data_IF_420743719930
#
_entry.id   IF_420743719930
#
_cell.length_a   1.000
_cell.length_b   1.000
_cell.length_c   1.000
_cell.angle_alpha   90.00
_cell.angle_beta   90.00
_cell.angle_gamma   90.00
#
_symmetry.space_group_name_H-M   'P 1'
#
loop_
_entity.id
_entity.type
_entity.pdbx_description
1 polymer ?
#
# COMPACT_ATOMS: atom_id res chain seq x y z
N UNK A 1 5.27 -13.58 33.25
CA UNK A 1 4.95 -12.99 31.99
C UNK A 1 6.20 -13.33 30.83
N UNK A 2 6.32 -14.27 30.00
CA UNK A 2 7.52 -14.61 28.89
C UNK A 2 8.00 -14.10 29.04
N UNK A 3 9.82 -14.56 29.23
CA UNK A 3 10.83 -14.10 28.49
C UNK A 3 11.02 -14.73 27.37
N UNK A 4 11.71 -14.10 26.39
CA UNK A 4 12.42 -14.61 25.22
C UNK A 4 13.86 -14.01 24.74
N UNK A 5 14.73 -15.20 25.35
CA UNK A 5 16.31 -14.70 25.19
C UNK A 5 16.50 -14.94 23.86
N UNK A 6 17.89 -13.94 22.51
CA UNK A 6 17.90 -14.23 21.98
C UNK A 6 19.28 -14.37 21.49
N UNK A 7 19.81 -15.23 20.58
CA UNK A 7 20.99 -15.80 20.06
C UNK A 7 21.77 -14.07 20.16
N UNK A 8 23.09 -14.79 20.78
CA UNK A 8 24.11 -13.51 20.67
C UNK A 8 24.54 -12.71 19.24
N UNK A 9 24.15 -11.66 19.28
CA UNK A 9 24.51 -10.66 17.67
C UNK A 9 23.23 -10.49 17.38
N UNK A 10 21.83 -11.22 17.40
CA UNK A 10 20.70 -10.77 17.13
C UNK A 10 19.90 -10.26 17.34
N UNK A 11 20.44 -9.41 18.89
CA UNK A 11 19.93 -8.20 19.60
C UNK A 11 19.87 -6.98 18.71
N UNK A 12 20.83 -6.73 17.87
CA UNK A 12 21.50 -5.58 17.30
C UNK A 12 20.25 -4.83 16.72
N UNK A 13 20.01 -5.68 15.30
CA UNK A 13 18.56 -5.24 14.60
C UNK A 13 17.77 -4.43 15.26
N UNK A 14 17.08 -5.30 16.63
CA UNK A 14 16.47 -4.83 17.21
C UNK A 14 16.42 -3.92 17.96
N UNK A 15 17.35 -3.88 18.48
CA UNK A 15 18.29 -2.37 19.44
C UNK A 15 18.17 -1.37 18.25
N UNK A 16 18.19 -1.57 17.15
CA UNK A 16 18.38 -0.44 16.21
C UNK A 16 16.97 0.28 15.18
N UNK A 17 15.93 -0.83 16.23
CA UNK A 17 14.32 -0.38 16.09
C UNK A 17 13.96 -1.25 15.20
N UNK A 18 14.15 -2.59 14.63
CA UNK A 18 13.61 -3.40 13.69
C UNK A 18 12.27 -3.96 14.80
N UNK A 19 11.15 -4.27 14.33
CA UNK A 19 10.30 -4.20 15.16
C UNK A 19 10.21 -6.28 14.67
N UNK A 20 10.41 -6.93 14.47
CA UNK A 20 10.40 -7.93 13.80
C UNK A 20 11.84 -9.15 14.83
N UNK A 21 11.20 -10.39 15.33
CA UNK A 21 12.13 -11.16 15.95
C UNK A 21 11.66 -12.43 15.65
N UNK A 22 12.57 -13.15 14.41
CA UNK A 22 12.33 -14.08 13.60
C UNK A 22 12.73 -15.39 14.53
N UNK A 23 12.17 -16.54 14.72
CA UNK A 23 12.11 -17.83 15.31
C UNK A 23 13.70 -18.53 15.47
N UNK A 24 14.46 -17.97 14.26
CA UNK A 24 16.05 -18.40 14.15
C UNK A 24 16.74 -17.73 14.99
N UNK A 25 16.24 -16.65 15.35
CA UNK A 25 16.94 -15.38 16.29
C UNK A 25 16.76 -15.92 17.61
N UNK A 26 15.74 -16.74 18.32
CA UNK A 26 15.31 -17.36 19.63
C UNK A 26 16.27 -17.94 19.75
N UNK A 27 16.95 -17.95 21.17
CA UNK A 27 17.97 -19.23 22.15
C UNK A 27 17.00 -19.41 22.96
N UNK A 28 16.15 -19.71 23.93
CA UNK A 28 16.25 -19.85 24.80
C UNK A 28 14.02 -19.18 25.21
N UNK A 29 13.80 -19.71 25.98
CA UNK A 29 12.51 -18.97 26.40
C UNK A 29 12.29 -19.54 27.84
N UNK A 30 11.88 -18.50 28.99
CA UNK A 30 11.52 -18.57 30.26
C UNK A 30 9.73 -18.20 31.26
N UNK A 31 9.70 -18.77 31.24
CA UNK A 31 8.32 -18.58 31.62
C UNK A 31 6.66 -19.88 30.68
N UNK A 32 5.49 -19.32 30.94
CA UNK A 32 4.78 -19.82 30.12
C UNK A 32 4.77 -19.65 28.86
N UNK A 33 5.17 -20.78 27.55
CA UNK A 33 4.71 -20.76 26.23
C UNK A 33 3.35 -20.86 25.90
N UNK A 34 2.83 -19.12 26.05
CA UNK A 34 1.20 -19.56 25.25
C UNK A 34 1.67 -17.84 23.50
N UNK A 35 1.11 -18.34 22.79
CA UNK A 35 0.59 -17.63 21.71
C UNK A 35 -0.34 -16.38 21.50
N UNK A 36 0.03 -15.62 20.87
CA UNK A 36 -0.60 -14.33 21.49
C UNK A 36 -0.38 -13.89 22.58
N UNK A 37 0.63 -13.83 23.22
CA UNK A 37 0.08 -13.32 24.81
C UNK A 37 1.89 -12.46 24.92
N UNK A 38 1.13 -11.27 25.36
CA UNK A 38 2.63 -10.70 25.80
C UNK A 38 3.92 -11.42 26.34
N UNK A 39 4.96 -10.47 25.99
CA UNK A 39 6.30 -11.16 25.92
C UNK A 39 7.05 -10.23 26.29
N UNK A 40 8.52 -10.32 26.93
CA UNK A 40 10.10 -9.42 27.16
C UNK A 40 11.00 -10.20 26.56
N UNK A 41 11.66 -9.14 25.49
CA UNK A 41 13.03 -9.77 24.43
C UNK A 41 13.62 -8.94 25.16
N UNK A 42 14.44 -10.15 25.47
CA UNK A 42 16.25 -10.16 25.94
C UNK A 42 17.15 -10.48 25.31
N UNK A 43 18.86 -9.61 25.54
CA UNK A 43 20.00 -9.62 24.38
C UNK A 43 20.26 -11.15 25.21
N UNK A 44 20.99 -12.08 24.38
CA UNK A 44 21.90 -12.74 25.06
C UNK A 44 22.20 -13.07 26.66
N UNK A 45 23.23 -12.06 26.74
CA UNK A 45 23.71 -11.03 28.29
C UNK A 45 22.11 -10.78 29.24
N UNK A 46 20.66 -11.18 28.90
CA UNK A 46 19.97 -10.99 29.40
C UNK A 46 19.62 -9.21 29.86
N UNK A 47 20.21 -8.56 28.80
CA UNK A 47 19.68 -7.16 29.31
C UNK A 47 18.00 -6.82 28.38
N UNK A 48 17.08 -6.70 28.85
CA UNK A 48 15.80 -5.98 27.93
C UNK A 48 15.94 -5.51 27.09
N UNK A 49 15.48 -5.66 25.90
CA UNK A 49 15.63 -4.84 24.64
C UNK A 49 13.86 -4.52 24.00
N UNK A 50 13.08 -5.24 24.53
CA UNK A 50 11.46 -4.98 24.41
C UNK A 50 10.41 -5.74 24.38
N UNK A 51 9.10 -5.20 24.61
CA UNK A 51 8.29 -5.69 24.92
C UNK A 51 7.05 -6.15 23.33
N UNK A 52 6.42 -7.27 23.56
CA UNK A 52 5.68 -7.73 22.30
C UNK A 52 4.61 -8.86 22.19
N UNK A 53 4.06 -8.82 21.50
CA UNK A 53 3.71 -10.19 21.22
C UNK A 53 4.47 -11.43 20.16
N UNK A 54 3.85 -12.27 21.02
CA UNK A 54 4.71 -13.61 20.81
C UNK A 54 3.54 -14.61 20.10
N UNK A 55 4.01 -15.12 19.34
CA UNK A 55 3.42 -16.25 18.39
C UNK A 55 4.44 -17.16 18.33
N UNK A 56 4.50 -18.63 18.51
CA UNK A 56 4.83 -19.79 18.26
C UNK A 56 4.32 -20.30 16.27
N UNK A 57 3.14 -20.17 16.35
CA UNK A 57 2.90 -20.19 14.71
C UNK A 57 3.50 -19.54 13.61
N UNK A 58 4.01 -18.40 13.93
CA UNK A 58 4.78 -17.29 12.85
C UNK A 58 6.30 -17.89 12.69
N UNK A 59 6.79 -17.71 11.38
CA UNK A 59 8.26 -17.19 11.34
C UNK A 59 8.78 -15.55 12.29
N UNK A 60 7.71 -14.48 12.45
CA UNK A 60 7.80 -13.77 13.15
C UNK A 60 7.26 -13.95 14.81
N UNK A 61 8.03 -14.46 15.20
CA UNK A 61 7.86 -15.35 16.65
C UNK A 61 7.94 -14.22 17.89
N UNK A 62 8.06 -12.95 17.61
CA UNK A 62 7.50 -11.56 18.50
C UNK A 62 7.90 -10.30 18.06
N UNK A 63 6.87 -9.64 17.73
CA UNK A 63 6.39 -8.09 17.34
C UNK A 63 6.48 -7.31 18.03
N UNK A 64 7.76 -6.48 18.34
CA UNK A 64 7.97 -5.76 19.65
C UNK A 64 6.61 -4.57 19.16
N UNK A 65 6.31 -4.05 20.28
CA UNK A 65 5.36 -2.87 20.69
C UNK A 65 6.04 -1.92 21.38
N UNK A 66 7.01 -2.09 22.47
CA UNK A 66 7.02 -1.15 23.50
C UNK A 66 9.16 -1.52 23.54
N UNK A 67 10.06 -0.51 23.29
CA UNK A 67 10.94 -0.35 23.74
C UNK A 67 11.36 -0.52 25.64
N UNK A 68 10.22 -0.05 26.14
CA UNK A 68 10.12 0.31 27.49
C UNK A 68 9.09 -0.92 28.10
N UNK A 69 9.43 -1.08 29.58
CA UNK A 69 8.54 -2.03 30.04
C UNK A 69 7.66 -1.31 30.62
N UNK A 70 6.41 -1.33 29.99
CA UNK A 70 5.36 -0.21 30.21
C UNK A 70 4.47 -1.19 29.83
N UNK A 71 3.05 -1.35 30.58
CA UNK A 71 1.38 -2.14 30.11
C UNK A 71 1.60 -1.80 28.87
N UNK A 72 0.97 -3.17 28.74
CA UNK A 72 0.46 -2.97 26.89
C UNK A 72 -1.46 -3.23 27.34
N UNK A 73 -2.21 -2.13 27.53
CA UNK A 73 -3.86 -1.87 27.89
C UNK A 73 -4.40 -1.13 27.00
N UNK A 74 -5.56 -1.07 27.38
CA UNK A 74 -6.54 0.13 26.32
C UNK A 74 -6.17 1.32 26.46
N UNK A 75 -5.80 2.55 27.19
CA UNK A 75 -4.78 2.83 27.15
C UNK A 75 -3.68 2.77 25.98
N UNK A 76 -2.27 2.62 26.14
CA UNK A 76 -1.49 2.06 24.70
C UNK A 76 -1.53 2.18 23.48
N UNK A 77 -3.51 1.34 23.41
CA UNK A 77 -3.73 1.18 22.27
C UNK A 77 -4.07 2.91 21.87
N UNK A 78 -4.85 3.09 22.67
CA UNK A 78 -5.53 4.39 22.26
C UNK A 78 -4.45 5.64 21.87
N UNK A 79 -3.86 5.84 22.98
CA UNK A 79 -2.62 6.56 22.66
C UNK A 79 -1.82 6.37 21.10
N UNK A 80 -1.94 5.50 20.56
CA UNK A 80 -1.17 5.08 19.83
C UNK A 80 -2.08 5.27 18.19
N UNK A 81 -3.41 4.68 17.94
CA UNK A 81 -4.09 4.90 16.97
C UNK A 81 -4.31 6.64 17.32
N UNK A 82 -4.52 7.66 18.39
CA UNK A 82 -4.86 8.48 18.63
C UNK A 82 -3.35 9.44 17.74
N UNK A 83 -2.61 9.24 18.25
CA UNK A 83 -1.41 9.35 17.49
C UNK A 83 -1.10 9.56 16.14
N UNK A 84 -1.36 8.46 16.05
CA UNK A 84 -1.42 8.19 14.29
C UNK A 84 -2.26 8.86 13.51
N UNK A 85 -3.57 8.86 14.41
CA UNK A 85 -4.67 9.83 13.70
C UNK A 85 -4.24 11.38 13.37
N UNK A 86 -3.54 11.46 14.81
CA UNK A 86 -3.02 12.81 14.92
C UNK A 86 -1.71 13.32 13.81
N UNK A 87 -1.17 12.76 13.45
CA UNK A 87 0.41 12.67 12.46
C UNK A 87 -0.80 13.24 11.22
N UNK A 88 -1.46 12.62 10.75
CA UNK A 88 -2.29 12.41 9.30
C UNK A 88 -3.20 13.88 9.39
N UNK A 89 -4.02 14.42 10.34
CA UNK A 89 -4.70 15.39 10.48
C UNK A 89 -3.44 16.80 10.32
N UNK A 90 -2.25 16.41 11.07
CA UNK A 90 -1.52 17.53 10.81
C UNK A 90 -0.80 17.75 9.71
N UNK A 91 -1.14 16.93 8.77
CA UNK A 91 0.07 17.04 7.59
C UNK A 91 -1.13 16.93 6.30
N UNK A 92 -2.83 17.21 6.78
CA UNK A 92 -3.96 18.06 5.59
C UNK A 92 -4.45 16.59 5.43
N UNK A 93 -4.29 15.67 5.66
CA UNK A 93 -5.40 14.32 5.23
C UNK A 93 -6.71 14.34 6.49
N UNK A 94 -7.66 14.46 5.74
CA UNK A 94 -8.63 14.75 6.85
C UNK A 94 -9.79 14.03 7.25
N UNK A 95 -10.22 13.26 5.61
CA UNK A 95 -11.22 12.45 5.15
C UNK A 95 -11.08 11.10 4.53
N UNK A 96 -10.23 10.81 3.58
CA UNK A 96 -9.89 9.46 3.19
C UNK A 96 -8.22 9.38 3.18
N UNK A 97 -8.28 8.22 4.28
CA UNK A 97 -6.39 8.24 4.57
C UNK A 97 -6.25 7.01 5.02
N UNK A 98 -4.74 6.07 5.15
CA UNK A 98 -4.74 5.49 5.99
C UNK A 98 -4.81 6.15 7.59
N UNK A 99 -5.20 5.92 8.40
CA UNK A 99 -4.94 6.14 9.75
C UNK A 99 -4.12 5.14 10.86
N UNK A 100 -3.61 3.92 10.34
CA UNK A 100 -2.64 3.08 11.16
C UNK A 100 -2.21 2.39 10.02
N UNK A 101 -1.05 2.43 9.68
CA UNK A 101 0.20 1.81 8.67
C UNK A 101 0.65 0.67 9.94
N UNK A 102 0.28 -0.14 10.60
CA UNK A 102 1.26 -1.79 11.02
C UNK A 102 2.13 -1.33 11.95
N UNK A 103 3.46 -1.33 11.76
CA UNK A 103 4.78 -1.46 12.40
C UNK A 103 4.89 -0.19 11.96
N UNK A 104 4.40 0.78 11.23
CA UNK A 104 5.24 2.04 11.25
C UNK A 104 4.45 2.82 12.34
N UNK A 105 3.60 2.82 12.55
CA UNK A 105 2.18 3.47 13.64
C UNK A 105 3.11 2.71 14.95
N UNK A 106 3.78 1.62 15.50
CA UNK A 106 3.98 1.09 16.19
C UNK A 106 2.94 0.05 17.13
N UNK A 107 2.09 -0.42 15.69
CA UNK A 107 0.78 -1.24 16.14
C UNK A 107 0.92 -2.71 15.15
N UNK A 108 2.04 -3.39 15.05
CA UNK A 108 2.14 -4.68 13.92
C UNK A 108 1.13 -4.86 13.91
N UNK A 109 0.86 -5.26 12.57
CA UNK A 109 -0.18 -6.13 12.08
C UNK A 109 -1.71 -5.30 12.53
N UNK A 110 -1.90 -4.13 12.37
CA UNK A 110 -3.07 -2.88 12.31
C UNK A 110 -3.34 -1.92 11.04
N UNK A 111 -4.28 -2.58 10.27
CA UNK A 111 -4.01 -1.53 9.30
C UNK A 111 -5.48 -1.10 9.66
N UNK A 112 -5.89 0.27 9.53
CA UNK A 112 -6.70 1.20 9.57
C UNK A 112 -7.14 2.21 8.61
N UNK A 113 -8.11 1.73 7.45
CA UNK A 113 -8.27 2.92 6.88
C UNK A 113 -9.48 3.70 6.96
N UNK A 114 -9.49 4.88 6.55
CA UNK A 114 -10.83 5.96 6.61
C UNK A 114 -11.66 6.37 5.29
N UNK A 115 -12.92 6.14 5.26
CA UNK A 115 -13.21 6.24 3.86
C UNK A 115 -14.46 7.60 4.29
N UNK A 116 -13.92 8.92 4.70
CA UNK A 116 -15.36 9.49 4.82
C UNK A 116 -15.28 9.08 6.34
N UNK A 117 -17.07 8.89 6.64
CA UNK A 117 -17.50 8.28 7.69
C UNK A 117 -17.43 6.68 8.60
N UNK A 118 -16.69 5.71 7.50
CA UNK A 118 -16.29 4.47 7.75
C UNK A 118 -15.10 4.38 7.54
N UNK A 119 -15.02 3.42 8.74
CA UNK A 119 -13.66 2.61 8.83
C UNK A 119 -13.42 0.96 8.24
N UNK A 120 -12.32 0.96 7.79
CA UNK A 120 -11.99 -0.13 6.98
C UNK A 120 -10.71 -0.84 7.93
N UNK A 121 -10.89 -1.74 8.42
CA UNK A 121 -9.67 -2.84 9.46
C UNK A 121 -9.39 -4.09 9.15
N UNK A 122 -7.66 -4.07 9.53
CA UNK A 122 -7.41 -5.34 8.80
C UNK A 122 -6.63 -5.86 10.37
N UNK A 123 -6.84 -7.03 10.63
CA UNK A 123 -6.20 -7.32 12.01
C UNK A 123 -4.91 -8.72 11.68
N UNK A 124 -4.18 -8.47 11.21
CA UNK A 124 -3.27 -9.74 10.53
C UNK A 124 -2.34 -10.46 11.50
N UNK A 125 -2.14 -9.58 13.14
CA UNK A 125 -1.60 -10.62 13.92
C UNK A 125 -2.34 -11.77 15.20
N UNK A 126 -1.69 -12.89 15.33
CA UNK A 126 -2.58 -13.41 16.06
C UNK A 126 -2.71 -12.17 18.12
N UNK A 127 -1.76 -11.31 18.53
CA UNK A 127 -1.74 -10.86 19.84
C UNK A 127 -2.82 -9.52 19.54
N UNK A 128 -2.35 -8.69 18.68
CA UNK A 128 -3.72 -7.69 18.24
C UNK A 128 -4.99 -8.17 18.15
N UNK A 129 -4.98 -9.42 17.34
CA UNK A 129 -6.79 -10.66 17.73
C UNK A 129 -7.21 -10.43 18.72
N UNK A 130 -6.45 -10.93 19.87
CA UNK A 130 -6.86 -10.98 21.16
C UNK A 130 -7.45 -9.49 21.76
N UNK A 131 -7.12 -8.23 21.39
CA UNK A 131 -7.65 -7.02 21.62
C UNK A 131 -8.33 -6.36 20.83
N UNK A 132 -8.83 -6.96 19.88
CA UNK A 132 -9.77 -6.58 18.81
C UNK A 132 -11.07 -5.83 19.12
N UNK A 133 -11.66 -6.23 20.68
CA UNK A 133 -12.73 -5.49 20.98
C UNK A 133 -12.14 -4.34 21.50
N UNK A 134 -11.08 -4.20 22.15
CA UNK A 134 -10.35 -3.00 23.25
C UNK A 134 -10.20 -1.82 21.77
N UNK A 135 -9.72 -2.21 20.25
CA UNK A 135 -9.60 -1.76 19.60
C UNK A 135 -10.82 -0.94 18.99
N UNK A 136 -12.05 -1.94 18.82
CA UNK A 136 -12.85 -1.11 18.16
C UNK A 136 -14.12 -0.50 19.19
N UNK A 137 -13.87 -0.42 20.84
CA UNK A 137 -14.37 1.03 21.46
C UNK A 137 -13.21 1.87 21.42
N UNK A 138 -11.86 1.49 20.68
CA UNK A 138 -11.12 2.80 20.71
C UNK A 138 -11.71 3.96 19.40
N UNK A 139 -11.76 2.97 18.33
CA UNK A 139 -12.49 3.45 17.14
C UNK A 139 -13.43 3.80 17.24
N UNK A 140 -14.53 3.61 17.58
CA UNK A 140 -15.87 4.11 17.85
C UNK A 140 -15.86 5.52 18.72
N UNK A 141 -15.15 5.61 19.78
CA UNK A 141 -14.78 7.00 20.74
C UNK A 141 -14.41 7.99 20.12
N UNK A 142 -12.83 7.54 19.04
CA UNK A 142 -12.08 8.59 18.35
C UNK A 142 -12.98 9.44 16.84
N UNK A 143 -13.70 7.92 16.50
CA UNK A 143 -14.04 8.57 15.17
C UNK A 143 -15.16 8.84 14.88
N UNK A 144 -16.37 7.98 16.03
CA UNK A 144 -17.55 8.02 15.70
C UNK A 144 -18.02 7.49 14.46
N UNK A 145 -17.73 6.34 13.85
CA UNK A 145 -18.16 6.10 12.26
C UNK A 145 -19.62 5.63 12.62
N UNK A 146 -19.99 5.95 11.27
CA UNK A 146 -21.52 4.86 11.04
C UNK A 146 -21.34 3.47 10.94
N UNK A 147 -19.91 2.91 10.83
CA UNK A 147 -19.72 1.50 10.64
C UNK A 147 -18.34 1.37 10.06
N UNK A 148 -18.14 0.30 10.56
CA UNK A 148 -16.77 -0.40 10.59
C UNK A 148 -16.62 -1.98 9.78
N UNK A 149 -15.91 -2.24 9.23
CA UNK A 149 -15.76 -2.94 8.03
C UNK A 149 -14.55 -3.74 8.15
N UNK A 150 -14.16 -5.30 8.73
CA UNK A 150 -13.16 -5.79 8.53
C UNK A 150 -12.74 -6.49 7.92
N UNK A 151 -12.13 -6.40 7.03
CA UNK A 151 -10.86 -7.25 5.82
C UNK A 151 -9.97 -8.01 6.32
N UNK A 152 -9.93 -8.64 6.90
CA UNK A 152 -8.96 -9.60 7.82
C UNK A 152 -9.07 -10.94 6.86
N UNK A 153 -9.58 -10.94 5.72
CA UNK A 153 -9.82 -11.80 4.39
C UNK A 153 -8.26 -12.12 3.49
N UNK A 154 -6.84 -12.02 4.72
CA UNK A 154 -5.87 -11.80 3.48
C UNK A 154 -5.16 -13.20 4.19
N UNK A 155 -4.24 -14.28 3.25
CA UNK A 155 -3.42 -15.15 3.59
C UNK A 155 -2.49 -15.43 4.79
N UNK A 156 -2.26 -13.90 5.00
CA UNK A 156 -1.23 -13.67 6.04
C UNK A 156 -1.67 -14.37 7.43
N UNK A 157 -2.85 -14.38 7.79
CA UNK A 157 -3.45 -14.93 8.71
C UNK A 157 -3.17 -16.09 9.25
N UNK A 158 -3.06 -17.39 8.04
CA UNK A 158 -3.36 -18.33 8.25
C UNK A 158 -1.70 -18.71 8.90
N UNK A 159 -0.30 -18.27 8.36
CA UNK A 159 0.27 -18.18 9.41
C UNK A 159 0.59 -17.41 10.43
N UNK A 160 -0.34 -16.71 11.09
CA UNK A 160 -0.67 -16.70 12.10
C UNK A 160 -1.59 -16.98 13.04
N UNK A 161 -2.09 -18.07 12.27
CA UNK A 161 -2.59 -19.25 13.14
C UNK A 161 -4.37 -18.77 13.38
N UNK A 162 -4.18 -17.63 12.51
CA UNK A 162 -5.63 -17.25 12.47
C UNK A 162 -6.81 -17.71 11.70
N UNK A 163 -8.06 -17.71 11.47
CA UNK A 163 -8.79 -17.70 10.19
C UNK A 163 -9.03 -16.52 9.93
N UNK A 164 -9.40 -16.37 8.35
CA UNK A 164 -9.50 -15.06 7.35
C UNK A 164 -11.23 -14.77 7.90
N UNK A 165 -11.34 -13.92 7.64
CA UNK A 165 -13.05 -12.70 8.20
C UNK A 165 -12.73 -11.46 7.60
N UNK A 166 -14.33 -11.63 7.10
CA UNK A 166 -14.61 -10.38 6.35
C UNK A 166 -16.15 -10.43 6.97
N UNK A 167 -16.42 -8.57 7.12
CA UNK A 167 -17.96 -8.45 7.49
C UNK A 167 -17.58 -7.08 8.20
N UNK A 168 -18.98 -6.77 8.44
CA UNK A 168 -19.33 -5.09 9.50
C UNK A 168 -19.47 -6.01 10.53
N UNK A 169 -18.58 -5.04 11.51
CA UNK A 169 -18.13 -5.26 12.95
C UNK A 169 -18.59 -4.32 13.72
N UNK A 170 -19.27 -3.22 12.71
CA UNK A 170 -19.69 -2.27 13.90
C UNK A 170 -20.74 -1.42 13.03
N UNK A 171 -22.21 -0.72 13.38
CA UNK A 171 -22.83 -0.07 12.86
C UNK A 171 -23.50 -0.42 11.05
N UNK A 172 -23.43 0.24 10.49
CA UNK A 172 -24.11 -0.44 8.87
C UNK A 172 -22.99 -0.04 7.97
N UNK A 173 -22.40 -0.62 7.03
CA UNK A 173 -21.27 -0.24 6.09
C UNK A 173 -22.02 -0.66 4.44
N UNK A 174 -22.17 0.41 3.74
CA UNK A 174 -22.66 0.67 2.08
C UNK A 174 -21.50 -0.50 1.75
N UNK A 175 -22.45 -0.66 0.26
CA UNK A 175 -21.59 -1.95 -0.47
C UNK A 175 -20.41 -0.53 -1.19
N UNK A 176 -21.14 -0.10 -1.62
CA UNK A 176 -19.77 1.37 -2.13
C UNK A 176 -20.06 2.96 -1.09
N UNK A 177 -19.07 3.16 -0.90
CA UNK A 177 -18.47 4.09 -0.70
C UNK A 177 -18.17 5.23 -1.54
N UNK A 178 -18.87 6.56 -1.69
CA UNK A 178 -18.10 7.88 -2.36
C UNK A 178 -17.18 8.00 -1.82
N UNK A 179 -16.44 8.60 -2.15
CA UNK A 179 -15.02 9.44 -1.18
C UNK A 179 -15.34 10.46 -2.53
N UNK A 180 -14.51 11.62 -2.22
CA UNK A 180 -13.80 12.79 -2.56
C UNK A 180 -12.62 12.61 -2.25
N UNK A 181 -10.90 12.65 -3.22
CA UNK A 181 -9.78 12.49 -3.28
C UNK A 181 -9.25 13.09 -4.54
N UNK A 182 -9.00 14.07 -3.91
CA UNK A 182 -8.21 15.36 -4.60
C UNK A 182 -8.43 16.54 -5.58
N UNK A 183 -10.44 16.49 -4.93
CA UNK A 183 -11.60 17.06 -5.84
C UNK A 183 -12.43 16.45 -6.45
N UNK A 184 -12.12 15.12 -6.87
CA UNK A 184 -12.62 13.87 -7.77
C UNK A 184 -13.49 12.63 -6.64
N UNK A 185 -14.66 12.79 -6.90
CA UNK A 185 -15.74 11.85 -6.41
C UNK A 185 -15.36 10.50 -7.02
N UNK A 186 -15.09 9.26 -6.41
CA UNK A 186 -14.63 8.08 -6.35
C UNK A 186 -15.53 6.79 -5.76
N UNK A 187 -16.36 5.70 -6.33
CA UNK A 187 -17.15 4.74 -6.01
C UNK A 187 -16.05 3.83 -5.34
N UNK A 188 -16.01 3.76 -4.06
CA UNK A 188 -15.19 3.01 -3.52
C UNK A 188 -15.53 1.28 -3.08
N UNK A 189 -15.35 0.12 -3.42
CA UNK A 189 -16.28 -1.20 -3.07
C UNK A 189 -14.85 -1.96 -2.15
N UNK A 190 -15.39 -1.28 -0.49
CA UNK A 190 -14.95 -1.86 0.82
C UNK A 190 -15.23 -3.19 0.95
N UNK A 191 -16.27 -4.05 0.61
CA UNK A 191 -16.50 -5.18 0.71
C UNK A 191 -15.89 -5.95 -0.62
N UNK A 192 -15.67 -5.77 -1.85
CA UNK A 192 -15.16 -6.72 -2.91
C UNK A 192 -13.99 -6.18 -3.85
N UNK A 193 -13.86 -4.92 -2.93
CA UNK A 193 -13.19 -4.81 -3.74
C UNK A 193 -11.15 -5.00 -3.32
N UNK A 194 -9.97 -4.61 -3.99
CA UNK A 194 -8.87 -4.82 -3.57
C UNK A 194 -8.45 -4.04 -2.11
N UNK A 195 -7.85 -4.90 -1.34
CA UNK A 195 -7.09 -4.42 -0.53
C UNK A 195 -8.21 -4.40 0.56
N UNK A 196 -8.18 -2.95 0.99
CA UNK A 196 -9.73 -2.31 1.91
C UNK A 196 -10.50 -1.58 0.68
N UNK A 197 -10.33 -1.44 -0.14
CA UNK A 197 -11.54 -1.43 -1.10
C UNK A 197 -10.55 -0.09 -2.44
N UNK A 198 -10.04 0.49 -1.66
CA UNK A 198 -8.86 1.28 -2.63
C UNK A 198 -7.41 2.06 -2.22
N UNK A 199 -6.85 2.52 -2.90
CA UNK A 199 -5.23 2.17 -3.01
C UNK A 199 -4.87 3.73 -2.78
N UNK A 200 -5.20 4.01 -1.29
CA UNK A 200 -5.09 5.24 -0.62
C UNK A 200 -3.34 5.44 -0.53
N UNK A 201 -2.39 4.82 -0.88
CA UNK A 201 -1.24 5.19 -0.95
C UNK A 201 -0.53 5.54 -2.19
N UNK A 202 -1.11 5.93 -3.09
CA UNK A 202 -1.39 6.02 -4.55
C UNK A 202 -1.82 8.01 -4.49
N UNK A 203 -2.86 8.37 -3.66
CA UNK A 203 -3.09 9.45 -3.35
C UNK A 203 -2.39 10.84 -4.14
N UNK A 204 -1.14 10.87 -3.95
CA UNK A 204 -0.50 11.68 -4.22
C UNK A 204 0.23 11.70 -5.12
N UNK A 205 0.57 10.23 -5.46
CA UNK A 205 0.89 10.26 -6.54
C UNK A 205 0.39 10.46 -8.24
N UNK A 206 -1.11 10.00 -7.60
CA UNK A 206 -2.27 10.62 -8.56
C UNK A 206 -2.50 12.16 -8.55
N UNK A 207 -2.24 12.67 -7.96
CA UNK A 207 -2.22 14.03 -8.22
C UNK A 207 -1.08 14.80 -8.43
N UNK A 208 0.02 14.46 -8.08
CA UNK A 208 1.27 14.77 -9.01
C UNK A 208 1.21 14.32 -10.37
N UNK A 209 1.18 13.15 -11.27
CA UNK A 209 0.83 12.32 -12.14
C UNK A 209 0.39 13.47 -13.13
N UNK A 210 -1.34 14.03 -12.28
CA UNK A 210 -2.34 14.77 -12.75
C UNK A 210 -1.64 16.47 -13.37
N UNK A 211 -0.66 16.86 -12.70
CA UNK A 211 0.09 18.18 -12.79
C UNK A 211 0.54 18.33 -14.30
N UNK A 212 1.10 16.79 -14.70
CA UNK A 212 1.75 16.80 -15.85
C UNK A 212 1.08 16.48 -16.88
N UNK A 213 -0.80 16.51 -16.80
CA UNK A 213 -1.62 16.11 -17.60
C UNK A 213 -2.31 17.53 -18.36
N UNK A 214 -2.04 18.48 -18.19
CA UNK A 214 -2.90 19.51 -18.98
C UNK A 214 -2.63 19.75 -20.41
N UNK A 215 -3.66 19.81 -21.19
CA UNK A 215 -3.48 19.89 -22.60
C UNK A 215 -2.75 18.83 -23.34
N UNK A 216 -2.90 17.87 -22.66
CA UNK A 216 -2.15 16.22 -23.06
C UNK A 216 -3.13 15.19 -23.32
N UNK A 217 -2.70 14.76 -24.32
CA UNK A 217 -3.47 12.75 -24.61
C UNK A 217 -2.83 12.12 -23.60
N UNK A 218 -3.67 11.60 -22.80
CA UNK A 218 -3.03 10.93 -21.40
C UNK A 218 -3.80 9.29 -21.72
N UNK A 219 -2.70 8.27 -21.45
CA UNK A 219 -2.74 7.04 -21.51
C UNK A 219 -2.84 6.57 -20.08
N UNK A 220 -4.02 5.87 -19.44
CA UNK A 220 -4.00 5.61 -18.60
C UNK A 220 -3.90 3.62 -18.20
N UNK A 221 -2.60 2.88 -18.10
CA UNK A 221 -3.16 2.00 -17.89
C UNK A 221 -2.96 1.05 -16.80
N UNK A 222 -3.56 -0.02 -16.60
CA UNK A 222 -3.93 -1.08 -15.44
C UNK A 222 -5.10 0.42 -14.50
N UNK A 223 -5.91 0.87 -15.58
CA UNK A 223 -6.40 1.98 -14.77
C UNK A 223 -7.37 1.29 -13.47
N UNK A 224 -7.54 0.36 -13.17
CA UNK A 224 -8.30 -0.36 -12.32
C UNK A 224 -10.11 0.44 -11.90
N UNK A 225 -10.23 1.44 -11.09
CA UNK A 225 -10.87 2.32 -10.89
C UNK A 225 -10.93 3.62 -10.93
N UNK A 226 -9.35 3.88 -12.72
CA UNK A 226 -9.87 5.25 -13.15
C UNK A 226 -8.98 6.30 -12.09
N UNK A 227 -8.49 6.19 -11.11
CA UNK A 227 -8.36 6.92 -10.19
C UNK A 227 -6.91 8.02 -10.92
N UNK A 228 -6.12 7.27 -11.30
CA UNK A 228 -5.28 8.83 -12.10
C UNK A 228 -5.85 9.58 -13.36
N UNK A 229 -6.58 8.42 -14.54
CA UNK A 229 -6.56 8.49 -15.68
C UNK A 229 -7.95 10.26 -14.69
N UNK A 230 -8.63 9.88 -13.83
CA UNK A 230 -10.03 10.50 -13.28
C UNK A 230 -9.03 12.00 -12.64
N UNK A 231 -8.01 11.86 -12.46
CA UNK A 231 -7.18 13.16 -12.16
C UNK A 231 -6.16 13.90 -13.10
N UNK A 232 -5.43 13.16 -13.94
CA UNK A 232 -5.53 13.80 -15.13
C UNK A 232 -6.21 14.42 -16.04
N UNK A 233 -7.66 13.89 -16.05
CA UNK A 233 -8.78 14.75 -16.54
C UNK A 233 -9.08 16.07 -15.98
N UNK A 234 -9.18 16.05 -14.46
CA UNK A 234 -9.55 17.56 -13.69
C UNK A 234 -8.69 18.45 -13.88
N UNK A 235 -7.32 18.11 -14.00
CA UNK A 235 -6.01 18.78 -14.29
C UNK A 235 -5.49 19.24 -15.53
N UNK A 236 -7.02 18.92 -16.44
CA UNK A 236 -7.09 19.42 -17.44
C UNK A 236 -6.58 18.78 -18.97
N UNK A 237 -6.30 17.78 -18.89
CA UNK A 237 -6.06 16.62 -19.52
C UNK A 237 -6.89 16.59 -21.18
N UNK A 238 -6.54 17.08 -22.30
CA UNK A 238 -7.31 16.47 -23.76
C UNK A 238 -8.23 15.50 -24.13
N UNK A 239 -7.51 14.71 -23.24
CA UNK A 239 -8.31 13.98 -23.75
C UNK A 239 -7.55 12.21 -23.08
N UNK A 240 -8.74 11.50 -22.37
CA UNK A 240 -7.81 10.55 -21.19
C UNK A 240 -8.64 8.69 -22.21
N UNK A 241 -7.32 7.82 -22.61
CA UNK A 241 -7.93 6.63 -22.62
C UNK A 241 -7.20 5.70 -21.20
N UNK A 242 -8.18 5.08 -20.48
CA UNK A 242 -8.03 4.19 -19.59
C UNK A 242 -8.23 2.78 -20.14
N UNK A 243 -7.28 2.06 -19.55
CA UNK A 243 -7.12 0.33 -19.72
C UNK A 243 -7.41 -0.49 -18.86
N UNK A 244 -8.03 -1.34 -19.37
CA UNK A 244 -8.12 -2.21 -18.38
C UNK A 244 -8.48 -3.85 -18.40
N UNK A 245 -7.67 -5.12 -18.37
CA UNK A 245 -8.30 -6.37 -18.79
C UNK A 245 -9.34 -6.37 -17.67
N UNK A 246 -9.77 -6.11 -16.75
CA UNK A 246 -11.40 -6.22 -15.88
C UNK A 246 -12.44 -5.46 -16.06
N UNK A 247 -13.36 -5.90 -16.75
CA UNK A 247 -14.75 -5.87 -16.90
C UNK A 247 -14.83 -4.88 -16.46
N UNK A 248 -15.25 -5.39 -15.01
CA UNK A 248 -15.76 -4.82 -13.95
C UNK A 248 -15.26 -3.75 -13.56
N UNK A 249 -13.70 -3.39 -13.57
CA UNK A 249 -12.62 -2.38 -13.20
C UNK A 249 -13.37 -1.19 -14.48
N UNK A 250 -13.30 -1.78 -15.93
CA UNK A 250 -14.09 -0.90 -17.11
C UNK A 250 -15.15 -0.71 -16.48
N UNK A 251 -16.56 -1.02 -15.71
CA UNK A 251 -17.84 -0.48 -15.70
C UNK A 251 -17.14 0.45 -14.19
N UNK A 252 -16.65 0.02 -13.38
CA UNK A 252 -16.49 1.17 -12.64
C UNK A 252 -15.56 2.32 -12.98
N UNK A 253 -14.85 2.73 -13.64
CA UNK A 253 -14.58 3.60 -14.18
C UNK A 253 -15.47 4.39 -14.73
N UNK A 254 -16.03 3.51 -16.05
CA UNK A 254 -17.41 4.31 -16.53
C UNK A 254 -18.38 5.11 -15.82
N UNK A 255 -18.97 4.47 -14.63
CA UNK A 255 -19.33 5.05 -13.50
C UNK A 255 -18.47 5.99 -12.72
N UNK A 256 -17.37 5.78 -12.49
CA UNK A 256 -16.51 7.17 -11.75
C UNK A 256 -15.99 8.45 -12.40
N UNK A 257 -16.04 7.99 -14.29
CA UNK A 257 -16.33 9.34 -15.03
C UNK A 257 -17.69 9.76 -15.36
N UNK A 258 -18.88 8.85 -15.54
CA UNK A 258 -20.44 9.61 -14.79
C UNK A 258 -20.50 10.86 -13.84
N UNK A 259 -20.22 10.38 -12.88
CA UNK A 259 -20.18 10.87 -11.44
C UNK A 259 -19.50 12.18 -11.21
N UNK A 260 -18.31 12.34 -12.09
CA UNK A 260 -17.18 13.60 -12.10
C UNK A 260 -18.02 14.46 -13.34
N UNK A 261 -18.72 14.15 -14.44
CA UNK A 261 -19.53 14.40 -14.93
C UNK A 261 -18.44 14.97 -16.10
N UNK A 262 -17.36 14.09 -16.49
CA UNK A 262 -16.15 14.18 -17.29
C UNK A 262 -16.53 13.58 -18.95
N UNK A 263 -16.33 14.54 -19.12
CA UNK A 263 -16.16 14.39 -21.11
C UNK A 263 -14.99 13.92 -21.57
N UNK A 264 -14.44 13.61 -23.17
CA UNK A 264 -13.52 13.67 -23.71
C UNK A 264 -12.70 12.42 -23.14
N UNK A 265 -13.57 11.32 -22.37
CA UNK A 265 -12.38 9.90 -21.87
C UNK A 265 -12.74 8.57 -22.41
N UNK A 266 -12.22 8.16 -22.76
CA UNK A 266 -12.30 6.42 -23.03
C UNK A 266 -12.25 5.29 -22.47
N UNK A 267 -12.88 4.24 -22.27
CA UNK A 267 -12.41 2.95 -21.46
C UNK A 267 -12.17 2.06 -22.18
N UNK A 268 -11.28 1.26 -22.15
CA UNK A 268 -10.82 -0.06 -23.16
C UNK A 268 -10.64 -1.00 -21.98
N UNK A 269 -11.67 -2.35 -22.49
CA UNK A 269 -11.32 -3.59 -21.53
C UNK A 269 -10.42 -4.34 -22.33
N UNK A 270 -9.31 -4.52 -22.39
CA UNK A 270 -7.95 -5.03 -23.28
C UNK A 270 -7.11 -5.32 -22.31
N UNK A 271 -5.86 -6.62 -22.47
CA UNK A 271 -4.70 -6.63 -21.79
C UNK A 271 -3.80 -5.54 -22.39
N UNK A 272 -3.08 -5.22 -22.09
CA UNK A 272 -1.98 -3.92 -21.34
C UNK A 272 -0.88 -4.63 -22.27
N UNK A 273 -0.06 -5.34 -22.52
CA UNK A 273 0.81 -5.77 -22.98
C UNK A 273 0.43 -6.10 -24.68
N UNK A 274 -0.86 -6.25 -24.86
CA UNK A 274 -1.10 -6.19 -26.53
C UNK A 274 -1.96 -5.12 -26.40
N UNK A 275 -2.07 -4.18 -25.92
CA UNK A 275 -2.97 -2.96 -26.19
C UNK A 275 -1.56 -1.86 -26.59
N UNK A 276 -0.18 -2.12 -26.12
CA UNK A 276 0.89 -1.35 -25.97
C UNK A 276 1.60 -1.86 -27.37
N UNK A 277 1.02 -2.74 -27.97
CA UNK A 277 2.06 -3.67 -29.38
C UNK A 277 0.90 -2.74 -30.64
N UNK A 278 -0.10 -2.55 -30.29
CA UNK A 278 -0.90 -1.72 -31.65
C UNK A 278 -0.23 -0.35 -32.36
N UNK A 279 -0.01 -0.76 -33.42
CA UNK A 279 0.70 0.73 -34.20
C UNK A 279 0.07 1.73 -34.40
N UNK A 280 -1.20 1.61 -34.21
CA UNK A 280 -2.27 2.46 -33.92
C UNK A 280 -1.98 3.82 -32.82
N UNK A 281 -1.77 2.82 -31.77
CA UNK A 281 -1.33 3.81 -30.45
C UNK A 281 0.27 4.15 -30.78
N UNK A 282 1.26 4.41 -31.33
CA UNK A 282 2.27 5.15 -31.80
C UNK A 282 2.28 6.55 -31.82
N UNK A 283 2.60 7.44 -31.11
CA UNK A 283 2.83 9.08 -31.09
C UNK A 283 1.31 9.70 -31.01
N UNK A 284 0.58 8.52 -30.27
CA UNK A 284 -0.83 8.76 -29.58
C UNK A 284 -0.87 9.50 -28.67
N UNK A 285 -0.09 9.46 -27.77
CA UNK A 285 -0.35 9.54 -26.57
C UNK A 285 1.14 10.41 -25.81
N UNK A 286 0.88 12.01 -25.13
CA UNK A 286 1.51 12.62 -24.72
C UNK A 286 1.83 12.52 -23.18
N UNK A 287 1.36 11.94 -22.21
CA UNK A 287 1.56 11.23 -21.07
C UNK A 287 1.00 9.81 -21.13
N UNK A 288 2.08 8.83 -20.54
CA UNK A 288 1.46 7.29 -20.04
C UNK A 288 1.78 7.00 -19.05
N UNK A 289 0.91 6.25 -18.17
CA UNK A 289 0.79 6.13 -16.79
C UNK A 289 1.12 4.71 -16.68
N UNK A 290 1.68 4.13 -16.46
CA UNK A 290 1.93 2.16 -15.74
C UNK A 290 2.03 2.11 -14.47
N UNK A 291 0.42 1.59 -13.97
CA UNK A 291 0.64 1.25 -12.61
C UNK A 291 0.28 -0.10 -12.55
N UNK A 292 1.17 -1.09 -12.59
CA UNK A 292 0.78 -2.29 -12.86
C UNK A 292 1.17 -2.94 -11.44
N UNK A 293 -0.13 -4.20 -11.64
CA UNK A 293 -0.31 -5.10 -10.30
C UNK A 293 1.20 -5.33 -10.19
N UNK A 294 1.31 -6.08 -9.07
CA UNK A 294 2.87 -6.69 -8.19
C UNK A 294 3.48 -8.30 -8.85
N UNK A 295 4.14 -7.79 -9.85
CA UNK A 295 4.80 -8.87 -10.48
C UNK A 295 5.59 -9.90 -9.87
N UNK A 296 5.97 -9.83 -9.01
CA UNK A 296 6.23 -10.54 -8.10
C UNK A 296 5.97 -10.36 -6.41
N UNK A 297 5.94 -11.73 -5.76
CA UNK A 297 5.54 -11.66 -4.54
C UNK A 297 6.15 -12.52 -3.57
N UNK A 298 7.28 -13.02 -4.01
CA UNK A 298 8.82 -13.70 -3.37
C UNK A 298 9.69 -13.17 -4.26
N UNK A 299 11.01 -13.68 -3.47
CA UNK A 299 12.17 -13.53 -4.05
C UNK A 299 12.52 -14.18 -5.79
N UNK A 300 12.00 -15.45 -5.45
CA UNK A 300 11.75 -16.42 -6.67
C UNK A 300 11.69 -15.86 -8.28
N UNK A 301 10.81 -15.32 -8.04
CA UNK A 301 9.66 -14.39 -9.26
C UNK A 301 10.49 -13.27 -9.41
N UNK A 302 11.54 -12.58 -8.93
CA UNK A 302 12.16 -11.02 -9.38
C UNK A 302 12.67 -11.06 -10.55
N UNK A 303 13.31 -12.30 -11.22
CA UNK A 303 13.72 -12.31 -12.94
C UNK A 303 12.79 -12.17 -13.45
N UNK A 304 11.56 -12.84 -13.28
CA UNK A 304 10.33 -12.55 -14.75
C UNK A 304 9.76 -11.64 -14.17
N UNK A 305 9.46 -10.74 -12.79
CA UNK A 305 9.07 -9.70 -13.11
C UNK A 305 9.64 -8.03 -13.48
N UNK A 306 11.10 -8.27 -13.50
CA UNK A 306 11.98 -7.28 -13.61
C UNK A 306 11.73 -7.74 -15.81
N UNK A 307 11.99 -8.54 -16.18
CA UNK A 307 11.42 -8.90 -17.45
C UNK A 307 10.02 -8.15 -18.04
N UNK A 308 9.21 -8.52 -17.30
CA UNK A 308 7.16 -7.98 -17.30
C UNK A 308 7.26 -6.48 -17.30
N UNK A 309 8.13 -6.25 -16.38
CA UNK A 309 8.30 -4.43 -16.54
C UNK A 309 9.08 -3.73 -17.49
N UNK A 310 10.04 -4.17 -17.65
CA UNK A 310 11.31 -4.30 -18.78
C UNK A 310 10.26 -3.78 -19.87
N UNK A 311 9.53 -4.95 -20.23
CA UNK A 311 8.81 -5.35 -21.81
C UNK A 311 7.79 -3.78 -21.80
N UNK A 312 6.78 -3.69 -20.58
CA UNK A 312 5.57 -2.70 -20.90
C UNK A 312 6.54 -1.39 -20.45
N UNK A 313 7.73 -1.17 -20.10
CA UNK A 313 8.32 0.03 -19.97
C UNK A 313 8.88 0.52 -21.58
N UNK A 314 9.79 -0.56 -22.08
CA UNK A 314 9.97 -0.41 -23.35
C UNK A 314 9.23 -0.07 -24.52
N UNK A 315 7.92 -0.63 -24.48
CA UNK A 315 6.91 -0.67 -25.23
C UNK A 315 6.04 0.70 -25.04
N UNK A 316 5.98 1.28 -24.06
CA UNK A 316 5.48 3.13 -23.57
C UNK A 316 6.52 3.81 -24.03
N UNK A 317 7.99 3.96 -24.15
CA UNK A 317 8.90 4.56 -24.47
C UNK A 317 8.72 4.68 -25.94
N UNK A 318 8.79 3.49 -26.57
CA UNK A 318 8.56 3.21 -27.96
C UNK A 318 6.82 4.06 -28.41
N UNK A 319 6.05 4.07 -27.97
CA UNK A 319 4.62 4.15 -28.57
C UNK A 319 4.09 5.81 -27.74
N UNK A 320 4.80 6.62 -27.01
CA UNK A 320 4.97 7.86 -26.65
C UNK A 320 5.48 8.90 -27.41
N UNK A 321 4.89 10.20 -27.31
CA UNK A 321 5.50 11.27 -28.51
C UNK A 321 6.37 11.77 -28.12
N UNK A 322 7.48 12.25 -28.93
CA UNK A 322 8.76 12.77 -28.50
C UNK A 322 8.74 14.34 -27.94
N UNK A 323 8.91 14.46 -26.51
CA UNK A 323 9.21 14.90 -25.34
C UNK A 323 7.76 14.71 -24.54
N UNK A 324 7.25 13.54 -24.51
CA UNK A 324 6.31 12.68 -23.60
C UNK A 324 6.93 12.36 -22.63
N UNK A 325 5.94 12.32 -21.59
CA UNK A 325 5.97 11.63 -20.20
C UNK A 325 6.03 10.55 -19.97
N UNK A 326 6.49 9.43 -18.74
CA UNK A 326 6.09 8.39 -18.75
C UNK A 326 6.37 8.19 -17.10
N UNK A 327 5.11 8.00 -16.39
CA UNK A 327 5.41 7.86 -14.82
C UNK A 327 5.04 6.14 -15.34
N UNK A 328 5.95 5.26 -14.27
CA UNK A 328 6.09 4.02 -14.13
C UNK A 328 5.98 3.81 -12.59
N UNK A 329 5.66 2.76 -12.27
CA UNK A 329 5.40 2.41 -11.03
C UNK A 329 5.32 0.80 -10.77
N UNK A 330 5.89 0.44 -9.59
CA UNK A 330 6.16 -0.86 -8.88
C UNK A 330 5.73 -0.80 -7.60
N UNK A 331 4.35 -1.56 -7.13
CA UNK A 331 4.35 -1.77 -5.80
C UNK A 331 4.77 -3.30 -5.01
N UNK A 332 6.03 -3.67 -6.03
CA UNK A 332 6.72 -4.91 -5.43
C UNK A 332 7.47 -4.93 -4.71
N UNK A 333 7.83 -5.10 -3.41
CA UNK A 333 8.81 -5.08 -2.48
C UNK A 333 10.08 -5.42 -2.35
N UNK A 334 10.24 -6.95 -3.24
CA UNK A 334 11.49 -7.47 -3.58
C UNK A 334 11.99 -6.66 -4.95
N UNK A 335 10.83 -5.57 -5.79
CA UNK A 335 11.38 -4.99 -6.50
C UNK A 335 12.17 -3.30 -6.14
N UNK A 336 13.85 -3.43 -5.84
CA UNK A 336 14.37 -2.71 -4.79
C UNK A 336 14.33 -1.37 -5.67
N UNK A 337 14.57 0.17 -4.83
CA UNK A 337 14.64 0.74 -5.95
C UNK A 337 15.53 1.01 -6.77
N UNK A 338 16.84 0.45 -6.74
CA UNK A 338 18.05 0.06 -7.34
C UNK A 338 17.66 -0.39 -8.20
N UNK A 339 17.00 -1.69 -8.10
CA UNK A 339 16.41 -2.81 -9.01
C UNK A 339 14.88 -1.66 -10.11
N UNK A 340 14.64 -1.35 -9.85
CA UNK A 340 13.46 -0.72 -10.72
C UNK A 340 14.05 0.36 -11.67
N UNK A 341 15.02 1.25 -11.02
CA UNK A 341 15.92 2.33 -11.68
C UNK A 341 16.94 1.46 -12.76
N UNK A 342 17.49 0.39 -12.37
CA UNK A 342 18.06 -0.49 -13.98
C UNK A 342 17.25 -0.74 -14.62
N UNK A 343 16.31 -1.85 -14.53
CA UNK A 343 15.20 -2.23 -15.13
C UNK A 343 14.47 -1.05 -16.03
N UNK A 344 14.45 0.16 -15.57
CA UNK A 344 14.14 1.34 -16.81
C UNK A 344 15.34 1.77 -17.43
N UNK A 345 16.44 1.81 -17.17
CA UNK A 345 17.47 2.21 -17.88
C UNK A 345 17.60 1.00 -18.64
N UNK A 346 17.48 -0.27 -18.73
CA UNK A 346 17.67 -1.20 -19.36
C UNK A 346 16.65 -1.12 -20.47
N UNK A 347 15.00 -0.48 -19.94
CA UNK A 347 14.04 -0.33 -21.08
C UNK A 347 14.74 0.44 -22.32
N UNK A 348 15.05 1.90 -21.26
CA UNK A 348 15.76 2.59 -22.15
C UNK A 348 16.49 2.54 -23.26
N UNK A 349 17.65 1.58 -22.56
CA UNK A 349 18.63 1.26 -23.88
C UNK A 349 18.27 0.35 -24.87
N UNK A 350 16.93 -0.11 -24.87
CA UNK A 350 16.68 -1.39 -26.01
C UNK A 350 15.60 -0.34 -26.82
N UNK A 351 14.72 0.81 -26.01
CA UNK A 351 13.83 1.58 -26.72
C UNK A 351 14.95 2.08 -27.96
N UNK A 352 16.02 3.03 -27.48
CA UNK A 352 16.87 4.01 -28.27
C UNK A 352 16.04 5.15 -28.22
N UNK A 353 15.78 5.62 -26.82
CA UNK A 353 15.00 6.87 -26.99
C UNK A 353 16.00 7.20 -25.34
N UNK A 354 15.98 8.83 -26.12
CA UNK A 354 16.83 9.42 -24.75
C UNK A 354 15.79 9.96 -23.82
N UNK A 355 15.95 9.07 -22.37
CA UNK A 355 15.08 9.28 -21.05
C UNK A 355 15.93 10.26 -20.00
N UNK A 356 15.38 10.89 -19.13
CA UNK A 356 15.33 11.27 -18.21
C UNK A 356 14.41 11.29 -16.94
N UNK A 357 14.84 10.75 -16.03
CA UNK A 357 14.36 11.03 -14.57
C UNK A 357 13.71 12.72 -13.93
N UNK A 358 12.74 12.88 -14.01
CA UNK A 358 12.34 13.86 -13.66
C UNK A 358 11.79 14.36 -12.31
N UNK A 359 11.41 12.86 -11.37
CA UNK A 359 10.99 12.84 -10.34
C UNK A 359 10.80 11.38 -10.04
N UNK A 360 11.24 11.32 -8.75
CA UNK A 360 10.65 10.02 -8.01
C UNK A 360 10.45 10.10 -6.40
N UNK A 361 9.26 9.23 -6.43
CA UNK A 361 8.14 9.07 -5.57
C UNK A 361 7.90 8.02 -4.90
N UNK A 362 7.41 7.61 -3.68
CA UNK A 362 6.61 6.62 -3.17
C UNK A 362 5.82 6.65 -2.64
N UNK A 363 4.64 6.19 -1.43
CA UNK A 363 3.46 6.17 -1.09
C UNK A 363 3.52 7.09 -0.47
N UNK A 364 2.16 7.52 -0.78
CA UNK A 364 2.00 8.65 0.36
C UNK A 364 1.69 8.62 1.79
N UNK A 365 1.97 9.71 2.80
CA UNK A 365 2.98 9.98 3.17
C UNK A 365 1.80 9.45 4.55
N UNK A 366 0.67 9.10 4.60
CA UNK A 366 -0.38 8.35 5.25
C UNK A 366 0.22 6.79 5.23
N UNK A 367 1.35 6.11 4.35
CA UNK A 367 1.99 5.65 4.75
C UNK A 367 3.05 5.36 4.87
N UNK A 368 3.53 5.97 6.00
CA UNK A 368 4.69 6.22 6.49
C UNK A 368 5.95 5.02 6.62
N UNK A 369 7.17 5.37 5.87
CA UNK A 369 8.46 4.23 5.64
C UNK A 369 9.25 4.06 7.05
N UNK A 370 9.50 3.44 7.61
CA UNK A 370 10.27 3.09 8.86
C UNK A 370 11.60 2.47 8.21
N UNK A 371 13.21 3.64 8.55
CA UNK A 371 13.93 3.70 8.27
C UNK A 371 14.99 2.52 8.40
N UNK A 372 14.60 2.04 9.82
CA UNK A 372 15.01 0.47 10.38
C UNK A 372 14.66 -0.33 9.72
N UNK A 373 13.40 -0.80 8.74
CA UNK A 373 12.41 -1.69 8.06
C UNK A 373 12.28 -1.12 6.85
N UNK A 374 13.24 -2.58 5.57
CA UNK A 374 12.99 -1.88 4.22
C UNK A 374 11.54 -2.63 3.73
N UNK A 375 11.08 -3.70 4.74
CA UNK A 375 9.84 -4.11 4.45
C UNK A 375 8.73 -3.36 4.58
N UNK A 376 8.98 -1.93 4.32
CA UNK A 376 7.73 -0.61 4.87
C UNK A 376 7.91 -0.45 3.26
N UNK A 377 8.74 0.26 2.81
CA UNK A 377 9.13 0.60 1.75
C UNK A 377 8.92 -0.12 0.13
N UNK A 378 7.64 0.11 0.08
CA UNK A 378 7.03 -1.43 -0.87
C UNK A 378 6.37 -0.42 -2.54
N UNK A 379 6.54 1.03 -2.11
CA UNK A 379 5.81 1.69 -3.08
C UNK A 379 7.01 2.52 -4.28
N UNK A 380 7.23 2.19 -5.99
CA UNK A 380 8.23 3.59 -6.48
C UNK A 380 7.51 3.76 -7.64
N UNK A 381 7.45 5.10 -7.50
CA UNK A 381 7.32 6.04 -8.62
C UNK A 381 8.21 6.79 -9.36
N UNK A 382 8.51 6.47 -10.85
CA UNK A 382 9.59 7.37 -11.51
C UNK A 382 8.34 7.93 -12.88
N UNK A 383 8.79 9.44 -12.96
CA UNK A 383 8.18 10.10 -13.43
C UNK A 383 9.47 10.71 -14.48
N UNK A 384 9.12 10.21 -16.01
CA UNK A 384 10.55 10.41 -17.09
C UNK A 384 9.77 10.49 -17.65
N UNK A 385 10.94 11.77 -18.73
CA UNK A 385 10.68 12.72 -19.59
C UNK A 385 11.29 11.82 -20.77
N UNK A 386 10.85 11.60 -21.82
CA UNK A 386 11.67 11.02 -23.11
C UNK A 386 11.05 11.87 -24.56
N UNK A 387 12.70 11.92 -25.29
CA UNK A 387 12.81 12.78 -26.48
C UNK A 387 13.12 11.97 -27.10
#
# INVERSE_FOLDING_TARGET
>A
MLKVILNKGEEKRIIDGHPWVFSNEVRAFEGEIKAGTICDCYSYDNRFIGRGFFNSNSKIMVRILSRSQIEIDKEFFYERIKKANDFRLSIGLDDNYRVCFSESDGLPGLIIDKYGKYLVIQIMSLGLNNYKEIILDILIDIFNPLGIYERSDVSVRKKEGLEEFKGTIYGEVPDIITICENGILINVDVKNGQKTGYFLDQKMNRKAVGEYSKNRCVLDLFSHTGGFGLNAKKMGAKFVTCVDISEKACEDIKVNISLNNYDNMAVVCADVFDFLRLEENKNKYDLIILDPPAFTKDKNTVEAAYRGYKDINLRAMKIVRSNGIICTFSCSQHMTPSLFMEMINDARIDSKREVRLIDFRIQSPDHPTMLESSESWYLKCAILLVK
#
